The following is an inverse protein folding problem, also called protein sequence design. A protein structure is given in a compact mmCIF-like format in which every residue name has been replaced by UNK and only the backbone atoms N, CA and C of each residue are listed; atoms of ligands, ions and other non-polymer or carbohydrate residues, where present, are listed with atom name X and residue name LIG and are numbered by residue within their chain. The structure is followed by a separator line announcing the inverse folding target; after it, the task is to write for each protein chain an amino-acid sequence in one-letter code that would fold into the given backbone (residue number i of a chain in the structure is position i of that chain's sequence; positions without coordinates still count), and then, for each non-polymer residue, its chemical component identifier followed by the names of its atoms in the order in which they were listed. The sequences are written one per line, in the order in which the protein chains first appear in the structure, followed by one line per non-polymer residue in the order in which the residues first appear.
data_IF_622291138909
#
_entry.id   IF_622291138909
#
_cell.length_a   1.000
_cell.length_b   1.000
_cell.length_c   1.000
_cell.angle_alpha   90.00
_cell.angle_beta   90.00
_cell.angle_gamma   90.00
#
_symmetry.space_group_name_H-M   'P 1'
#
loop_
_entity.id
_entity.type
_entity.pdbx_description
1 polymer ?
#
# COMPACT_ATOMS: atom_id res chain seq x y z
N UNK A 1 80.73 -0.10 -18.45
CA UNK A 1 81.10 -0.93 -19.85
C UNK A 1 80.31 -1.35 -20.06
N UNK A 2 79.06 -0.86 -21.25
CA UNK A 2 79.12 -0.90 -22.92
C UNK A 2 78.50 -2.22 -23.77
N UNK A 3 77.81 -1.89 -24.51
CA UNK A 3 76.95 -2.77 -25.47
C UNK A 3 76.30 -4.16 -25.07
N UNK A 4 75.28 -4.65 -25.46
CA UNK A 4 74.75 -4.61 -26.84
C UNK A 4 73.38 -4.53 -27.37
N UNK A 5 72.97 -3.82 -28.27
CA UNK A 5 72.55 -3.66 -29.49
C UNK A 5 71.93 -4.92 -29.38
N UNK A 6 70.29 -5.54 -30.65
CA UNK A 6 69.40 -4.96 -31.21
C UNK A 6 68.33 -5.72 -31.71
N UNK A 7 67.22 -5.13 -32.06
CA UNK A 7 66.28 -5.67 -32.52
C UNK A 7 65.46 -6.97 -33.08
N UNK A 8 64.10 -6.96 -32.33
CA UNK A 8 63.31 -7.59 -33.41
C UNK A 8 61.78 -6.76 -33.08
N UNK A 9 60.65 -6.51 -34.10
CA UNK A 9 59.95 -5.83 -34.12
C UNK A 9 58.53 -7.26 -34.85
N UNK A 10 57.35 -6.39 -34.06
CA UNK A 10 56.25 -7.03 -34.25
C UNK A 10 55.57 -8.03 -33.53
N UNK A 11 54.75 -7.78 -32.64
CA UNK A 11 53.13 -8.60 -33.00
C UNK A 11 52.04 -7.62 -32.40
N UNK A 12 51.42 -7.09 -33.38
CA UNK A 12 50.18 -6.83 -33.50
C UNK A 12 48.82 -7.20 -32.28
N UNK A 13 47.86 -6.72 -31.03
CA UNK A 13 47.25 -7.30 -30.94
C UNK A 13 46.31 -5.94 -29.98
N UNK A 14 45.54 -5.38 -30.70
CA UNK A 14 44.60 -4.38 -30.14
C UNK A 14 43.69 -5.15 -29.58
N UNK A 15 43.94 -4.93 -28.21
CA UNK A 15 42.67 -5.46 -27.65
C UNK A 15 41.64 -4.07 -27.36
N UNK A 16 40.74 -4.21 -28.11
CA UNK A 16 39.81 -2.78 -27.96
C UNK A 16 39.55 -3.42 -26.29
N UNK A 17 39.30 -2.72 -25.46
CA UNK A 17 38.54 -2.77 -23.70
C UNK A 17 36.64 -1.90 -24.64
N UNK A 18 36.10 -2.67 -25.04
CA UNK A 18 34.53 -2.46 -24.66
C UNK A 18 34.63 -1.85 -23.27
N UNK A 19 33.94 -1.16 -22.76
CA UNK A 19 33.28 -0.94 -21.63
C UNK A 19 32.34 -1.80 -21.19
N UNK A 20 32.47 -2.84 -20.28
CA UNK A 20 31.51 -4.03 -20.30
C UNK A 20 30.23 -2.12 -19.03
N UNK A 21 29.47 -2.04 -20.35
CA UNK A 21 27.88 -1.06 -19.71
C UNK A 21 27.04 -2.52 -18.83
N UNK A 22 27.61 -2.64 -17.98
CA UNK A 22 26.46 -3.04 -16.53
C UNK A 22 25.21 -2.43 -16.93
N UNK A 23 24.33 -3.02 -17.44
CA UNK A 23 22.89 -3.07 -17.65
C UNK A 23 22.08 -3.14 -16.46
N UNK A 24 21.88 -2.10 -15.41
CA UNK A 24 21.87 -2.22 -14.24
C UNK A 24 20.14 -2.35 -14.50
N UNK A 25 19.35 -3.72 -14.35
CA UNK A 25 18.20 -3.90 -14.52
C UNK A 25 17.56 -3.42 -13.26
N UNK A 26 16.55 -2.33 -13.91
CA UNK A 26 15.76 -1.66 -12.55
C UNK A 26 14.59 -2.53 -12.18
N UNK A 27 14.67 -3.45 -11.10
CA UNK A 27 13.81 -4.46 -10.20
C UNK A 27 12.71 -3.02 -10.65
N UNK A 28 11.73 -3.40 -11.47
CA UNK A 28 10.27 -2.81 -11.45
C UNK A 28 9.89 -3.43 -10.06
N UNK A 29 9.76 -2.94 -8.87
CA UNK A 29 9.69 -3.84 -8.03
C UNK A 29 7.45 -4.02 -8.36
N UNK A 30 7.02 -5.06 -8.57
CA UNK A 30 5.97 -5.72 -8.34
C UNK A 30 5.63 -6.14 -6.98
N UNK A 31 4.63 -5.28 -6.13
CA UNK A 31 4.81 -5.97 -4.76
C UNK A 31 3.27 -6.70 -4.93
N UNK A 32 2.91 -7.70 -3.98
CA UNK A 32 1.68 -8.49 -4.02
C UNK A 32 1.18 -8.07 -2.33
N UNK A 33 0.00 -7.41 -2.48
CA UNK A 33 -1.06 -6.94 -1.23
C UNK A 33 -2.15 -7.42 -0.89
N UNK A 34 -2.09 -8.29 -0.06
CA UNK A 34 -3.50 -9.02 0.14
C UNK A 34 -4.24 -8.06 1.10
N UNK A 35 -5.79 -8.18 1.04
CA UNK A 35 -6.88 -7.22 1.19
C UNK A 35 -8.37 -7.86 2.00
N UNK A 36 -7.95 -7.65 3.49
CA UNK A 36 -9.66 -8.07 3.63
C UNK A 36 -10.80 -6.99 2.78
N UNK A 37 -11.93 -7.93 2.01
CA UNK A 37 -13.19 -7.85 1.50
C UNK A 37 -14.15 -7.82 2.08
N UNK A 38 -15.06 -6.68 2.61
CA UNK A 38 -16.32 -6.65 3.19
C UNK A 38 -17.07 -5.97 2.34
N UNK A 39 -18.27 -7.24 2.06
CA UNK A 39 -19.57 -7.00 1.20
C UNK A 39 -20.60 -6.56 1.91
N UNK A 40 -21.49 -5.35 1.75
CA UNK A 40 -22.54 -5.06 2.52
C UNK A 40 -23.94 -5.79 2.01
N UNK A 41 -24.99 -5.86 2.87
CA UNK A 41 -25.90 -6.09 2.04
C UNK A 41 -26.75 -5.24 1.01
N UNK A 42 -26.22 -4.01 1.38
CA UNK A 42 -26.56 -2.61 0.21
C UNK A 42 -25.73 -2.14 -0.96
N UNK A 43 -24.53 -3.23 -1.04
CA UNK A 43 -24.26 -3.40 -2.05
C UNK A 43 -22.87 -3.03 -1.66
N UNK A 44 -22.32 -1.98 -0.85
CA UNK A 44 -21.46 -1.43 -0.66
C UNK A 44 -20.07 -2.52 -0.15
N UNK A 45 -19.45 -1.96 -0.78
CA UNK A 45 -17.71 -2.90 -0.69
C UNK A 45 -16.55 -2.22 0.13
N UNK A 46 -16.30 -2.19 0.76
CA UNK A 46 -14.97 -2.14 1.62
C UNK A 46 -13.89 -2.59 1.76
N UNK A 47 -12.66 -2.27 1.58
CA UNK A 47 -11.51 -3.09 0.97
C UNK A 47 -10.22 -2.26 2.11
N UNK A 48 -9.65 -3.45 2.56
CA UNK A 48 -8.81 -2.87 3.70
C UNK A 48 -7.24 -3.70 3.51
N UNK A 49 -6.14 -3.47 3.20
CA UNK A 49 -5.22 -3.59 2.86
C UNK A 49 -4.78 -4.17 4.27
N UNK A 50 -3.87 -5.12 4.38
CA UNK A 50 -3.48 -6.46 5.20
C UNK A 50 -1.21 -6.46 5.17
N UNK A 51 -1.12 -6.39 5.76
CA UNK A 51 0.44 -7.06 6.07
C UNK A 51 0.80 -8.10 6.45
N UNK A 52 0.22 -8.72 6.76
CA UNK A 52 -0.04 -10.36 6.98
C UNK A 52 -1.23 -11.13 7.18
N UNK A 53 -0.95 -12.60 7.72
CA UNK A 53 -2.41 -13.07 8.02
C UNK A 53 -3.29 -12.73 8.93
N UNK A 54 -4.27 -12.43 8.54
CA UNK A 54 -4.92 -11.64 9.93
C UNK A 54 -5.70 -12.68 10.99
N UNK A 55 -6.33 -12.87 12.14
CA UNK A 55 -6.42 -13.70 12.86
C UNK A 55 -8.31 -12.98 12.92
N UNK A 56 -9.12 -13.87 12.30
CA UNK A 56 -10.93 -13.79 12.22
C UNK A 56 -11.29 -14.74 13.77
N UNK A 57 -12.32 -13.11 14.67
CA UNK A 57 -12.80 -13.63 16.02
C UNK A 57 -14.69 -12.98 16.04
N UNK A 58 -15.08 -13.71 16.54
CA UNK A 58 -16.14 -12.56 16.79
C UNK A 58 -16.57 -12.06 18.83
N UNK A 59 -17.23 -10.97 18.51
CA UNK A 59 -16.97 -10.33 19.72
C UNK A 59 -18.25 -9.65 20.36
N UNK A 60 -19.45 -10.53 20.52
CA UNK A 60 -20.59 -9.99 20.67
C UNK A 60 -21.57 -10.29 18.75
N UNK A 61 -22.11 -9.18 18.69
CA UNK A 61 -22.37 -8.89 17.58
C UNK A 61 -21.70 -8.15 16.18
N UNK A 62 -20.23 -8.50 16.34
CA UNK A 62 -19.64 -8.18 15.81
C UNK A 62 -18.29 -9.00 15.38
N UNK A 63 -17.82 -8.76 14.33
CA UNK A 63 -16.86 -9.56 13.35
C UNK A 63 -15.54 -8.77 13.66
N UNK A 64 -14.39 -9.07 14.06
CA UNK A 64 -12.79 -8.62 14.82
C UNK A 64 -12.24 -9.17 13.97
N UNK A 65 -11.56 -8.52 13.47
CA UNK A 65 -10.14 -8.56 12.44
C UNK A 65 -9.01 -8.24 12.84
N UNK A 66 -8.03 -9.20 13.40
CA UNK A 66 -6.61 -8.70 14.04
C UNK A 66 -5.70 -8.93 13.02
N UNK A 67 -5.02 -7.64 12.60
CA UNK A 67 -3.71 -8.13 11.62
C UNK A 67 -2.56 -7.20 12.61
N UNK A 68 -1.10 -7.63 13.00
CA UNK A 68 -0.14 -6.83 13.49
C UNK A 68 -0.42 -6.05 14.84
N UNK A 69 -1.65 -6.45 15.39
CA UNK A 69 -1.82 -5.85 16.47
C UNK A 69 -2.88 -4.71 16.38
N UNK A 70 -3.16 -4.12 15.10
CA UNK A 70 -3.73 -3.64 14.46
C UNK A 70 -5.42 -4.30 14.62
N UNK A 71 -6.18 -3.56 15.01
CA UNK A 71 -7.93 -3.98 15.33
C UNK A 71 -9.03 -3.43 14.04
N UNK A 72 -9.87 -4.16 13.03
CA UNK A 72 -10.52 -3.55 12.35
C UNK A 72 -11.87 -4.39 13.29
N UNK A 73 -13.21 -3.62 13.83
CA UNK A 73 -14.68 -4.30 14.04
C UNK A 73 -15.52 -3.58 13.26
N UNK A 74 -16.73 -4.24 12.88
CA UNK A 74 -17.68 -4.32 11.93
C UNK A 74 -18.83 -4.77 12.83
N UNK A 75 -20.41 -4.54 12.98
CA UNK A 75 -21.19 -5.12 13.01
C UNK A 75 -21.11 -6.08 12.05
N UNK A 76 -21.87 -7.39 12.40
CA UNK A 76 -22.48 -8.49 11.87
C UNK A 76 -23.62 -8.50 11.09
N UNK A 77 -24.17 -7.18 11.29
CA UNK A 77 -25.57 -7.05 10.79
C UNK A 77 -25.12 -6.01 9.83
N UNK A 78 -25.78 -6.14 8.54
CA UNK A 78 -25.96 -5.81 7.45
C UNK A 78 -24.66 -6.22 6.65
N UNK A 79 -23.36 -6.89 7.20
CA UNK A 79 -22.83 -7.58 6.51
C UNK A 79 -22.66 -9.27 5.77
N UNK A 80 -22.78 -8.85 4.67
CA UNK A 80 -23.42 -10.04 3.30
C UNK A 80 -22.31 -10.82 3.19
N UNK A 81 -21.08 -10.59 3.33
CA UNK A 81 -20.05 -11.56 3.27
C UNK A 81 -18.49 -10.77 3.16
N UNK A 82 -17.82 -11.94 3.72
CA UNK A 82 -16.10 -11.21 4.12
C UNK A 82 -15.32 -12.51 3.13
N UNK A 83 -14.35 -12.01 2.60
CA UNK A 83 -13.68 -12.61 1.60
C UNK A 83 -11.97 -12.14 1.76
N UNK A 84 -11.00 -12.81 1.37
CA UNK A 84 -9.14 -12.20 1.14
C UNK A 84 -9.06 -12.36 -0.34
N UNK A 85 -8.60 -11.46 -0.88
CA UNK A 85 -7.83 -10.96 -2.11
C UNK A 85 -6.37 -10.55 -1.86
N UNK A 86 -6.21 -11.34 -3.32
CA UNK A 86 -4.47 -10.54 -3.25
C UNK A 86 -4.28 -10.03 -4.69
N UNK A 87 -3.75 -8.87 -4.61
CA UNK A 87 -3.09 -8.04 -5.98
C UNK A 87 -2.07 -7.86 -5.94
N UNK A 88 -2.13 -7.79 -7.35
CA UNK A 88 -0.03 -7.11 -7.35
C UNK A 88 -0.61 -5.60 -7.63
N UNK A 89 0.36 -4.60 -6.89
CA UNK A 89 0.29 -3.77 -7.68
C UNK A 89 1.85 -3.03 -8.17
N UNK A 90 2.08 -2.20 -8.63
CA UNK A 90 3.35 -1.70 -9.10
C UNK A 90 3.50 -0.22 -7.89
N UNK A 91 4.81 -0.45 -7.97
CA UNK A 91 5.56 0.78 -7.07
C UNK A 91 6.24 1.84 -7.69
N UNK A 92 5.75 1.92 -8.99
CA UNK A 92 5.83 2.81 -10.21
C UNK A 92 6.85 4.02 -9.96
N UNK A 93 8.03 4.04 -9.61
CA UNK A 93 8.91 6.03 -9.99
C UNK A 93 8.51 5.78 -10.96
N UNK A 94 7.77 7.11 -11.87
CA UNK A 94 8.10 7.15 -12.71
C UNK A 94 9.69 8.39 -12.30
N UNK A 95 10.57 7.73 -13.71
CA UNK A 95 11.90 8.72 -13.36
C UNK A 95 11.60 10.15 -13.38
N UNK A 96 12.00 10.66 -12.85
CA UNK A 96 11.90 12.19 -12.62
C UNK A 96 14.04 12.48 -12.65
N UNK A 97 14.49 13.16 -13.71
CA UNK A 97 15.90 13.13 -13.96
C UNK A 97 16.21 13.80 -12.51
N UNK A 98 16.91 12.87 -11.29
CA UNK A 98 17.95 13.01 -10.54
C UNK A 98 18.51 14.01 -10.04
N UNK A 99 18.51 15.75 -9.26
CA UNK A 99 18.83 16.35 -8.68
C UNK A 99 19.08 16.09 -6.87
N UNK A 100 20.00 14.91 -6.74
CA UNK A 100 20.05 14.94 -5.33
C UNK A 100 18.88 14.73 -4.42
N UNK A 101 18.85 14.00 -3.78
CA UNK A 101 18.40 13.57 -2.48
C UNK A 101 18.12 11.88 -2.31
N UNK A 102 18.60 11.86 -0.87
CA UNK A 102 18.60 10.54 -0.46
C UNK A 102 17.29 10.04 -0.20
N UNK A 103 16.53 9.55 -1.13
CA UNK A 103 15.01 9.05 -1.11
C UNK A 103 15.32 7.42 -0.60
N UNK A 104 15.31 7.49 1.49
CA UNK A 104 14.92 6.34 1.72
C UNK A 104 13.53 6.24 1.14
N UNK A 105 13.59 5.25 0.19
CA UNK A 105 12.64 4.28 -0.24
C UNK A 105 11.64 4.03 0.70
N UNK A 106 10.48 4.02 0.67
CA UNK A 106 9.12 4.26 1.69
C UNK A 106 8.90 2.56 1.12
N UNK A 107 9.26 1.49 1.85
CA UNK A 107 8.77 0.41 1.53
C UNK A 107 6.99 0.69 1.93
N UNK A 108 5.67 -0.14 1.20
CA UNK A 108 4.76 0.44 1.95
C UNK A 108 4.31 -0.53 2.97
N UNK A 109 4.41 0.14 4.08
CA UNK A 109 4.08 -0.02 5.71
C UNK A 109 2.84 -0.90 5.42
N UNK A 110 2.12 -1.75 4.92
CA UNK A 110 1.24 -1.91 4.76
C UNK A 110 0.23 -2.58 6.24
N UNK A 111 -0.91 -2.10 6.53
CA UNK A 111 -1.78 -2.32 7.53
C UNK A 111 -3.10 -1.88 7.27
N UNK A 112 -4.09 -2.13 8.39
CA UNK A 112 -5.24 -1.31 7.64
C UNK A 112 -4.86 0.45 7.54
N UNK A 113 -4.22 0.32 6.85
CA UNK A 113 -3.46 1.99 6.70
C UNK A 113 -4.11 2.37 5.60
N UNK A 114 -4.91 1.86 4.61
CA UNK A 114 -5.54 1.98 3.57
C UNK A 114 -7.06 1.62 3.61
N UNK A 115 -8.02 1.95 3.30
CA UNK A 115 -9.38 1.42 3.13
C UNK A 115 -9.90 2.33 2.21
N UNK A 116 -10.05 1.45 0.94
CA UNK A 116 -10.88 1.91 -0.07
C UNK A 116 -12.16 1.36 0.11
N UNK A 117 -13.51 2.47 0.10
CA UNK A 117 -14.82 2.05 -0.05
C UNK A 117 -15.43 1.95 -0.90
N UNK A 118 -16.57 1.63 -2.04
CA UNK A 118 -16.75 1.75 -3.51
C UNK A 118 -18.06 0.99 -2.92
N UNK A 119 -18.90 1.35 -4.66
CA UNK A 119 -20.34 0.75 -4.29
C UNK A 119 -21.73 2.35 -3.56
N UNK A 120 -20.88 3.25 -3.16
CA UNK A 120 -21.42 4.84 -2.71
C UNK A 120 -21.95 5.50 -3.65
N UNK A 121 -23.00 5.74 -3.24
CA UNK A 121 -23.74 7.52 -4.22
C UNK A 121 -22.57 8.34 -4.49
N UNK A 122 -22.36 8.91 -5.50
CA UNK A 122 -21.47 9.64 -6.22
C UNK A 122 -22.07 10.72 -5.22
N UNK A 123 -21.15 11.37 -4.40
CA UNK A 123 -21.09 12.75 -3.69
C UNK A 123 -20.98 12.25 -2.01
N UNK A 124 -21.52 10.78 -2.16
CA UNK A 124 -21.56 10.28 -0.80
C UNK A 124 -20.33 10.81 0.63
N UNK A 125 -20.92 11.19 2.00
CA UNK A 125 -19.93 11.73 2.67
C UNK A 125 -18.97 10.90 3.44
N UNK A 126 -17.94 10.53 3.51
CA UNK A 126 -17.00 9.37 4.55
C UNK A 126 -16.41 10.55 5.55
N UNK A 127 -16.98 9.83 6.72
CA UNK A 127 -15.64 10.88 7.71
C UNK A 127 -15.31 10.28 8.54
N UNK A 128 -14.12 10.84 8.72
CA UNK A 128 -13.53 9.77 10.23
C UNK A 128 -13.41 10.19 11.19
N UNK A 129 -13.91 10.10 12.56
CA UNK A 129 -14.04 10.65 13.96
C UNK A 129 -13.11 10.05 14.49
N UNK A 130 -11.98 10.18 15.27
CA UNK A 130 -11.69 10.21 16.49
C UNK A 130 -12.60 9.43 18.02
N UNK A 131 -11.37 8.79 19.01
CA UNK A 131 -12.52 8.19 19.97
C UNK A 131 -13.12 9.17 20.46
N UNK A 132 -12.58 10.46 20.84
CA UNK A 132 -13.57 11.73 21.39
C UNK A 132 -14.75 12.36 20.20
N UNK A 133 -15.06 11.79 19.26
CA UNK A 133 -15.73 11.69 18.53
C UNK A 133 -15.94 13.24 17.27
N UNK A 134 -14.47 13.61 17.23
CA UNK A 134 -14.35 14.80 16.81
C UNK A 134 -14.14 13.78 15.10
N UNK A 135 -14.58 14.94 13.89
CA UNK A 135 -14.24 14.44 12.70
C UNK A 135 -13.10 15.33 12.49
N UNK A 136 -11.85 14.18 12.13
CA UNK A 136 -10.56 14.59 11.79
C UNK A 136 -10.36 13.97 10.27
N UNK A 137 -11.13 13.70 9.38
CA UNK A 137 -11.14 13.92 7.72
C UNK A 137 -12.41 13.82 7.46
N UNK A 138 -12.44 14.40 6.39
CA UNK A 138 -14.26 13.84 5.80
C UNK A 138 -13.53 14.47 4.30
N UNK A 139 -14.12 12.56 3.37
CA UNK A 139 -13.87 12.60 2.18
C UNK A 139 -14.96 12.37 1.31
N UNK A 140 -15.39 12.68 0.30
CA UNK A 140 -16.13 12.81 -0.48
C UNK A 140 -16.33 11.71 -1.56
N UNK A 141 -17.32 10.71 -1.83
CA UNK A 141 -17.05 9.43 -2.80
C UNK A 141 -16.99 10.35 -4.43
N UNK A 142 -16.08 9.79 -5.12
CA UNK A 142 -15.88 10.35 -6.48
C UNK A 142 -17.53 9.79 -7.30
N UNK A 143 -17.42 10.31 -8.87
CA UNK A 143 -18.56 10.12 -9.50
C UNK A 143 -19.17 8.76 -10.00
N UNK A 144 -17.89 8.18 -9.36
CA UNK A 144 -17.52 5.91 -9.39
C UNK A 144 -18.27 5.56 -8.11
N UNK A 145 -18.52 6.50 -7.02
CA UNK A 145 -19.09 6.10 -6.13
C UNK A 145 -17.53 5.82 -5.02
N UNK A 146 -16.73 5.96 -5.29
CA UNK A 146 -15.46 5.61 -4.47
C UNK A 146 -14.86 6.37 -3.83
N UNK A 147 -14.22 6.03 -2.89
CA UNK A 147 -13.29 7.33 -1.86
C UNK A 147 -12.15 6.37 -1.19
N UNK A 148 -10.93 6.52 -1.08
CA UNK A 148 -9.73 6.31 -0.15
C UNK A 148 -9.21 6.91 0.96
N UNK A 149 -9.36 6.27 2.28
CA UNK A 149 -9.62 6.88 3.33
C UNK A 149 -7.65 6.36 3.90
N UNK A 150 -6.86 7.25 4.06
CA UNK A 150 -5.46 7.05 4.09
C UNK A 150 -4.92 7.34 5.92
N UNK A 151 -5.24 6.59 6.74
CA UNK A 151 -5.10 5.97 8.37
C UNK A 151 -3.47 6.49 8.42
N UNK A 152 -2.60 5.97 7.70
CA UNK A 152 -0.84 6.40 8.20
C UNK A 152 -0.66 7.75 8.54
N UNK A 153 -1.66 8.40 8.16
CA UNK A 153 -1.27 10.31 8.67
C UNK A 153 -2.25 10.55 9.99
N UNK A 154 -2.66 9.77 10.34
CA UNK A 154 -3.31 10.07 11.93
C UNK A 154 -2.49 9.38 12.60
N UNK A 155 -2.73 10.23 13.58
CA UNK A 155 -2.24 9.33 15.33
C UNK A 155 -2.33 7.98 15.65
N UNK A 156 -1.47 7.56 16.37
CA UNK A 156 -1.93 6.44 17.03
C UNK A 156 -3.35 6.45 17.60
N UNK A 157 -4.61 5.58 17.59
CA UNK A 157 -5.34 5.43 18.33
C UNK A 157 -6.34 4.44 17.47
N UNK A 158 -7.81 4.79 18.06
CA UNK A 158 -9.02 4.49 18.01
C UNK A 158 -9.77 5.49 16.90
N UNK A 159 -10.05 4.59 15.53
CA UNK A 159 -11.13 5.74 15.05
C UNK A 159 -12.16 4.99 14.21
N UNK A 160 -13.30 5.50 13.79
CA UNK A 160 -14.46 5.41 13.38
C UNK A 160 -14.67 6.00 12.26
N UNK A 161 -14.08 5.05 10.84
CA UNK A 161 -14.87 5.34 9.73
C UNK A 161 -16.31 5.10 9.41
N UNK A 162 -17.17 6.30 9.07
CA UNK A 162 -18.48 6.43 9.07
C UNK A 162 -18.68 6.62 7.96
N UNK A 163 -19.63 5.72 6.98
CA UNK A 163 -20.07 5.91 5.69
C UNK A 163 -21.38 6.23 6.07
N UNK A 164 -22.27 6.15 4.76
CA UNK A 164 -23.52 6.37 4.87
C UNK A 164 -24.48 5.56 5.67
N UNK A 165 -24.22 4.07 5.48
CA UNK A 165 -24.84 3.12 5.75
C UNK A 165 -24.31 2.23 6.78
N UNK A 166 -22.84 2.57 6.98
CA UNK A 166 -22.09 1.33 8.15
C UNK A 166 -20.66 2.33 8.67
N UNK A 167 -20.55 1.95 9.64
CA UNK A 167 -19.11 2.44 10.65
C UNK A 167 -18.33 1.17 10.97
N UNK A 168 -17.02 1.68 10.92
CA UNK A 168 -16.08 0.68 11.07
C UNK A 168 -15.03 1.32 12.46
N UNK A 169 -14.78 0.28 13.29
CA UNK A 169 -13.94 0.75 14.26
C UNK A 169 -12.47 0.47 13.94
N UNK A 170 -11.92 1.00 13.63
CA UNK A 170 -9.74 0.79 13.29
C UNK A 170 -9.04 1.33 14.69
N UNK A 171 -8.47 0.32 15.32
CA UNK A 171 -7.27 0.50 16.33
C UNK A 171 -5.85 0.99 15.57
N UNK A 172 -5.56 1.42 15.11
CA UNK A 172 -4.24 1.97 14.61
C UNK A 172 -3.25 2.12 15.49
N UNK A 173 -2.59 1.09 15.70
CA UNK A 173 -1.43 1.18 16.54
C UNK A 173 -0.05 1.30 15.95
#
# INVERSE_FOLDING_TARGET
MKKRTLLTMVAAAIMTLAPLHSQASSANGTETVTYLVLTQTDGTVSKFSLNEAPVLSYAGDSLVVTCSGNQLMTALEGLRDYSFTTEQITTSIKDVPSTGSTSTTPAPNVAFSNATISGLKAGALVRVYNISGVAVSTLTADAEGKVSVDLNNLPKGVYILSTPSKSFKVLNK
#
